data_IF_660937194294
#
_entry.id   IF_660937194294
#
_cell.length_a   1.000
_cell.length_b   1.000
_cell.length_c   1.000
_cell.angle_alpha   90.00
_cell.angle_beta   90.00
_cell.angle_gamma   90.00
#
_symmetry.space_group_name_H-M   'P 1'
#
loop_
_entity.id
_entity.type
_entity.pdbx_description
1 polymer ?
#
# COMPACT_ATOMS: atom_id res chain seq x y z
N UNK A 1 3.21 6.64 6.35
CA UNK A 1 4.98 6.99 5.72
C UNK A 1 4.92 8.29 5.48
N UNK A 2 6.25 8.78 5.52
CA UNK A 2 6.87 10.40 5.66
C UNK A 2 7.06 10.41 3.67
N UNK A 3 6.73 11.74 3.52
CA UNK A 3 7.25 12.27 1.73
C UNK A 3 7.66 13.87 1.96
N UNK A 4 8.29 13.92 1.24
CA UNK A 4 9.01 15.61 0.90
C UNK A 4 7.77 16.17 0.38
N UNK A 5 8.01 17.57 0.93
CA UNK A 5 6.81 18.50 0.39
C UNK A 5 6.65 18.36 -1.22
N UNK A 6 7.20 18.15 -1.50
CA UNK A 6 7.17 17.60 -3.39
C UNK A 6 6.27 16.36 -3.85
N UNK A 7 6.68 15.48 -3.03
CA UNK A 7 5.83 14.17 -3.37
C UNK A 7 4.56 13.96 -2.49
N UNK A 8 4.45 15.09 -1.66
CA UNK A 8 2.91 15.46 -0.99
C UNK A 8 2.15 16.04 -1.92
N UNK A 9 2.64 16.62 -2.95
CA UNK A 9 1.87 17.12 -4.49
C UNK A 9 1.22 16.00 -4.58
N UNK A 10 2.18 14.82 -5.31
CA UNK A 10 1.87 14.26 -6.17
C UNK A 10 1.11 13.15 -5.55
N UNK A 11 1.24 13.11 -4.32
CA UNK A 11 0.06 11.89 -3.40
C UNK A 11 -1.16 12.38 -3.45
N UNK A 12 -1.12 14.06 -3.12
CA UNK A 12 -2.52 14.25 -3.60
C UNK A 12 -3.12 14.19 -4.58
N UNK A 13 -2.65 14.39 -5.69
CA UNK A 13 -3.37 14.07 -7.06
C UNK A 13 -3.98 12.54 -7.01
N UNK A 14 -3.70 11.85 -6.45
CA UNK A 14 -3.69 9.90 -6.70
C UNK A 14 -5.52 9.94 -5.72
N UNK A 15 -6.13 11.06 -4.98
CA UNK A 15 -6.90 11.19 -4.62
C UNK A 15 -7.18 10.31 -3.26
N UNK A 16 -7.91 10.89 -2.18
CA UNK A 16 -7.76 10.41 -0.68
C UNK A 16 -8.31 9.15 -0.45
N UNK A 17 -8.94 8.42 -1.21
CA UNK A 17 -9.35 6.88 -1.42
C UNK A 17 -8.01 6.54 -1.25
N UNK A 18 -6.28 6.83 -2.09
CA UNK A 18 -5.54 5.61 -2.18
C UNK A 18 -4.16 6.58 -1.32
N UNK A 19 -4.31 8.06 -1.10
CA UNK A 19 -3.35 8.55 0.02
C UNK A 19 -3.90 9.51 0.10
N UNK A 20 -3.99 9.43 1.92
CA UNK A 20 -4.83 10.76 3.13
C UNK A 20 -3.12 11.58 3.25
N UNK A 21 -3.13 12.56 3.13
CA UNK A 21 -2.18 13.25 2.84
C UNK A 21 -2.06 14.70 3.75
N UNK A 22 -1.50 14.66 5.00
CA UNK A 22 -1.00 15.79 6.54
C UNK A 22 0.28 15.84 6.52
N UNK A 23 0.31 17.35 6.79
CA UNK A 23 1.15 17.82 7.37
C UNK A 23 1.63 18.05 8.95
N UNK A 24 2.35 17.22 8.95
CA UNK A 24 3.64 16.99 10.67
C UNK A 24 3.15 18.48 11.28
N UNK A 25 2.71 19.35 10.85
CA UNK A 25 3.04 20.74 11.85
C UNK A 25 1.74 21.77 11.90
N UNK A 26 1.26 21.58 10.43
CA UNK A 26 0.03 22.34 9.88
C UNK A 26 -1.48 21.80 10.14
N UNK A 27 -1.42 20.55 10.31
CA UNK A 27 -3.08 19.64 10.27
C UNK A 27 -3.14 19.05 11.57
N UNK A 28 -4.08 19.15 11.69
CA UNK A 28 -4.62 18.55 13.24
C UNK A 28 -4.72 17.88 12.94
N UNK A 29 -4.11 16.09 14.04
CA UNK A 29 -4.09 14.79 14.04
C UNK A 29 -5.34 14.07 14.97
N UNK A 30 -5.88 13.29 14.37
CA UNK A 30 -6.62 12.66 14.88
C UNK A 30 -6.20 11.46 16.06
N UNK A 31 -6.23 10.86 16.72
CA UNK A 31 -5.81 9.71 17.37
C UNK A 31 -5.29 8.60 16.41
N UNK A 32 -6.35 7.94 16.01
CA UNK A 32 -6.17 7.03 14.80
C UNK A 32 -5.70 7.27 13.80
N UNK A 33 -5.34 8.73 13.42
CA UNK A 33 -3.89 9.19 12.47
C UNK A 33 -3.02 8.74 13.05
N UNK A 34 -2.37 9.25 14.14
CA UNK A 34 -1.27 8.51 15.27
C UNK A 34 -0.66 7.31 15.07
N UNK A 35 -1.80 6.52 15.51
CA UNK A 35 -2.10 4.63 15.35
C UNK A 35 -1.13 4.34 13.59
N UNK A 36 -1.99 4.71 13.03
CA UNK A 36 -1.75 3.87 11.50
C UNK A 36 -0.37 4.83 11.14
N UNK A 37 0.49 5.52 11.96
CA UNK A 37 1.78 6.76 11.86
C UNK A 37 2.76 5.69 12.52
N UNK A 38 2.11 5.23 13.65
CA UNK A 38 3.17 3.85 14.64
C UNK A 38 3.24 2.92 14.38
N UNK A 39 2.20 2.05 13.35
CA UNK A 39 2.16 0.55 13.02
C UNK A 39 2.89 0.75 11.62
N UNK A 40 2.73 1.98 10.53
CA UNK A 40 3.39 2.04 9.47
C UNK A 40 4.78 2.29 9.38
N UNK A 41 5.07 3.31 8.80
CA UNK A 41 6.43 3.76 8.28
C UNK A 41 7.26 3.07 7.51
N UNK A 42 8.04 3.94 7.07
CA UNK A 42 8.70 3.99 5.69
C UNK A 42 9.30 2.47 5.42
N UNK A 43 10.01 2.05 6.37
CA UNK A 43 10.50 0.76 6.03
C UNK A 43 9.71 -0.45 6.57
N UNK A 44 8.70 -0.58 7.03
CA UNK A 44 7.71 -1.63 7.01
C UNK A 44 6.67 -1.11 5.47
N UNK A 45 6.44 -0.40 5.01
CA UNK A 45 6.22 -0.08 3.62
C UNK A 45 7.14 -0.89 2.46
N UNK A 46 8.49 -0.24 2.56
CA UNK A 46 9.06 -0.61 1.73
C UNK A 46 9.16 -2.07 1.64
N UNK A 47 10.14 -2.93 2.73
CA UNK A 47 9.73 -4.16 2.87
C UNK A 47 8.38 -5.12 2.76
N UNK A 48 7.61 -4.43 3.00
CA UNK A 48 6.11 -5.09 2.85
C UNK A 48 5.42 -5.18 1.10
N UNK A 49 5.79 -3.71 0.63
CA UNK A 49 5.42 -3.97 -1.25
C UNK A 49 6.68 -4.91 -1.60
N UNK A 50 7.87 -4.81 -1.32
CA UNK A 50 8.84 -5.60 -2.14
C UNK A 50 8.78 -6.88 -2.25
N UNK A 51 7.98 -6.84 -0.93
CA UNK A 51 7.87 -8.68 -0.95
C UNK A 51 6.80 -9.45 -1.67
N UNK A 52 5.65 -8.41 -2.27
CA UNK A 52 4.54 -8.65 -3.24
C UNK A 52 4.98 -8.86 -4.21
N UNK A 53 4.64 -10.08 -5.22
CA UNK A 53 5.16 -10.44 -6.27
C UNK A 53 4.60 -9.21 -7.85
N UNK A 54 3.44 -8.58 -7.53
CA UNK A 54 3.20 -7.98 -7.93
C UNK A 54 3.97 -6.19 -8.29
N UNK A 55 4.56 -6.31 -7.48
CA UNK A 55 5.51 -4.81 -7.23
C UNK A 55 7.06 -4.92 -7.64
N UNK A 56 6.67 -3.56 -8.17
CA UNK A 56 8.41 -3.30 -8.77
C UNK A 56 8.74 -1.65 -9.10
N UNK A 57 9.23 -1.34 -7.88
CA UNK A 57 9.43 0.41 -7.54
C UNK A 57 10.49 0.79 -8.38
N UNK A 58 11.19 0.23 -9.17
CA UNK A 58 11.84 0.82 -10.71
C UNK A 58 10.92 1.20 -11.76
N UNK A 59 10.26 0.41 -12.04
CA UNK A 59 9.22 0.04 -13.35
C UNK A 59 7.80 1.01 -13.28
N UNK A 60 7.14 0.45 -12.24
CA UNK A 60 6.03 1.62 -11.67
C UNK A 60 6.29 2.85 -11.60
N UNK A 61 5.03 3.45 -12.09
CA UNK A 61 4.73 5.03 -12.05
C UNK A 61 4.18 4.76 -10.27
N UNK A 62 3.73 5.83 -10.38
CA UNK A 62 3.25 6.49 -8.72
C UNK A 62 1.76 5.86 -8.72
N UNK A 63 1.10 6.28 -9.79
CA UNK A 63 -0.22 5.55 -10.14
C UNK A 63 -0.25 4.34 -9.42
N UNK A 64 0.19 3.60 -10.56
CA UNK A 64 0.45 2.01 -10.36
C UNK A 64 1.08 1.52 -9.33
N UNK A 65 1.80 1.88 -8.60
CA UNK A 65 2.14 1.46 -7.06
C UNK A 65 1.06 1.44 -6.27
N UNK A 66 0.53 3.14 -6.32
CA UNK A 66 -0.61 2.99 -5.24
C UNK A 66 -2.20 2.29 -5.31
N UNK A 67 -2.57 2.19 -6.94
CA UNK A 67 -3.66 1.15 -7.67
C UNK A 67 -3.06 0.17 -7.29
N UNK A 68 -2.23 -0.72 -7.01
CA UNK A 68 -1.62 -2.29 -7.04
C UNK A 68 -2.04 -3.13 -5.85
N UNK A 69 -2.64 -4.27 -5.91
CA UNK A 69 -3.28 -5.06 -5.21
C UNK A 69 -2.21 -4.83 -3.50
N UNK A 70 -0.79 -4.87 -3.63
CA UNK A 70 0.22 -4.89 -2.66
C UNK A 70 -0.10 -3.62 -2.36
N UNK A 71 -0.33 -2.57 -2.45
CA UNK A 71 -0.71 -0.97 -1.57
C UNK A 71 -2.11 -1.69 -0.85
N UNK A 72 -3.20 -1.98 -1.68
CA UNK A 72 -4.39 -2.10 -1.27
C UNK A 72 -4.28 -3.17 0.07
N UNK A 73 -3.51 -4.43 0.31
CA UNK A 73 -3.13 -5.06 1.28
C UNK A 73 -2.39 -4.32 2.43
N UNK A 74 -1.75 -3.19 2.01
CA UNK A 74 -0.71 -2.25 2.76
C UNK A 74 -1.75 -1.59 3.00
N UNK A 75 -2.64 -1.31 2.97
CA UNK A 75 -4.03 -0.12 3.60
C UNK A 75 -4.59 -0.85 4.35
N UNK A 76 -5.14 -2.25 3.88
CA UNK A 76 -5.78 -2.55 4.90
C UNK A 76 -5.08 -3.04 6.16
N UNK A 77 -4.01 -3.53 5.89
CA UNK A 77 -2.89 -3.91 6.90
C UNK A 77 -2.43 -2.57 7.89
N UNK A 78 -2.79 -1.61 7.76
CA UNK A 78 -2.36 -0.44 7.93
C UNK A 78 -3.75 0.10 9.04
N UNK A 79 -4.71 0.06 8.64
CA UNK A 79 -6.37 0.06 9.06
C UNK A 79 -6.46 -0.79 10.27
N UNK A 80 -6.15 -2.10 9.88
CA UNK A 80 -6.39 -3.03 11.26
C UNK A 80 -5.55 -3.49 12.49
N UNK A 81 -4.33 -2.93 12.02
CA UNK A 81 -3.20 -2.95 13.30
C UNK A 81 -3.51 -1.73 13.91
N UNK A 82 -3.68 -0.50 13.31
CA UNK A 82 -4.07 0.64 14.14
C UNK A 82 -4.95 0.42 15.06
N UNK A 83 -5.95 -0.20 14.73
CA UNK A 83 -6.65 -0.73 15.87
C UNK A 83 -6.72 -1.97 16.84
N UNK A 84 -5.19 -1.98 16.99
CA UNK A 84 -5.12 -2.75 17.88
C UNK A 84 -5.39 -4.80 17.47
N UNK A 85 -5.35 -4.88 16.31
CA UNK A 85 -6.15 -6.23 15.61
C UNK A 85 -4.84 -7.22 15.32
N UNK A 86 -5.26 -7.82 14.87
CA UNK A 86 -4.29 -8.80 14.13
C UNK A 86 -4.55 -8.87 12.54
N UNK A 87 -3.56 -8.28 11.50
CA UNK A 87 -4.02 -8.72 10.47
C UNK A 87 -3.61 -10.06 10.11
N UNK A 88 -3.88 -10.25 8.65
CA UNK A 88 -3.85 -11.56 8.31
C UNK A 88 -4.15 -11.05 6.46
N UNK A 89 -2.96 -11.73 5.81
CA UNK A 89 -3.43 -11.65 4.13
C UNK A 89 -4.78 -12.27 3.67
N UNK A 90 -5.11 -13.65 4.36
CA UNK A 90 -6.13 -14.52 3.62
C UNK A 90 -7.61 -13.91 4.35
N UNK A 91 -7.05 -13.27 5.56
CA UNK A 91 -8.37 -12.41 5.82
C UNK A 91 -8.98 -10.91 4.92
N UNK A 92 -7.80 -10.66 4.69
CA UNK A 92 -8.18 -8.92 4.22
C UNK A 92 -9.25 -8.50 3.11
N UNK A 93 -9.95 -7.83 3.58
CA UNK A 93 -11.11 -6.57 2.23
C UNK A 93 -10.37 -6.65 1.01
N UNK A 94 -9.17 -6.31 1.13
CA UNK A 94 -8.38 -6.13 -0.67
C UNK A 94 -8.01 -7.60 -1.04
N UNK A 95 -8.51 -8.91 -0.64
CA UNK A 95 -8.44 -9.74 -1.74
C UNK A 95 -8.62 -9.93 -3.05
N UNK A 96 -10.24 -9.07 -3.20
CA UNK A 96 -11.25 -8.65 -4.43
C UNK A 96 -10.23 -7.75 -5.30
N UNK A 97 -9.02 -6.77 -4.73
CA UNK A 97 -9.21 -5.70 -5.36
C UNK A 97 -8.23 -5.72 -6.59
N UNK A 98 -8.60 -5.37 -7.66
CA UNK A 98 -8.73 -5.23 -8.97
C UNK A 98 -7.53 -3.82 -9.43
N UNK A 99 -6.36 -3.86 -9.66
CA UNK A 99 -6.21 -2.95 -10.29
C UNK A 99 -6.45 -2.21 -12.08
N UNK A 100 -6.61 -1.13 -12.00
CA UNK A 100 -6.85 -0.38 -13.41
C UNK A 100 -5.79 -0.60 -14.43
N UNK A 101 -4.70 -1.14 -13.84
CA UNK A 101 -3.60 -0.46 -14.42
C UNK A 101 -2.96 -2.33 -14.55
N UNK A 102 -3.91 -3.39 -14.08
CA UNK A 102 -3.47 -4.79 -14.44
C UNK A 102 -3.73 -4.75 -16.26
N UNK A 103 -3.44 -5.05 -16.94
CA UNK A 103 -3.68 -5.63 -18.48
C UNK A 103 -3.23 -7.30 -17.70
N UNK A 104 -4.32 -7.93 -18.37
CA UNK A 104 -4.11 -9.57 -18.01
C UNK A 104 -2.98 -10.23 -18.65
N UNK A 105 -2.10 -10.55 -17.77
CA UNK A 105 -1.11 -11.00 -17.36
C UNK A 105 -1.48 -12.24 -17.07
N UNK A 106 -2.47 -13.28 -17.42
CA UNK A 106 -2.18 -14.51 -17.22
C UNK A 106 -1.01 -15.09 -16.95
N UNK A 107 -0.19 -15.21 -15.84
CA UNK A 107 1.05 -16.13 -15.26
C UNK A 107 0.01 -17.30 -15.16
N UNK A 108 -0.04 -18.46 -15.70
CA UNK A 108 -0.31 -19.86 -15.99
C UNK A 108 0.92 -20.30 -14.62
N UNK A 109 1.03 -20.32 -13.55
CA UNK A 109 1.74 -21.28 -12.61
C UNK A 109 1.67 -22.68 -12.86
N UNK A 110 1.87 -23.17 -14.35
CA UNK A 110 2.83 -24.13 -14.40
C UNK A 110 4.03 -24.92 -13.78
N UNK A 111 3.49 -25.78 -12.47
CA UNK A 111 4.36 -26.85 -12.15
C UNK A 111 5.75 -27.22 -13.03
N UNK A 112 6.65 -27.21 -12.77
CA UNK A 112 7.96 -27.54 -13.32
C UNK A 112 8.10 -28.83 -12.16
N UNK A 113 8.02 -30.07 -12.98
CA UNK A 113 8.14 -31.26 -12.28
C UNK A 113 10.13 -31.54 -12.24
N UNK A 114 10.48 -31.06 -10.77
CA UNK A 114 11.94 -31.63 -10.45
C UNK A 114 12.59 -32.70 -11.53
N UNK A 115 13.75 -32.72 -12.04
CA UNK A 115 14.84 -33.71 -12.29
C UNK A 115 15.32 -33.93 -11.30
#
# INVERSE_FOLDING_TARGET
IFICLECSGKHRGLGVHLSFVRSITMDKWKEMELEKMKVGGNRRAKEFLSAQPDYNANSMSLQQRYNSRAAAFYRDKIITEAQGKTWSISTSSAQNHSSPYTSSSSINYTEKPSR
#
